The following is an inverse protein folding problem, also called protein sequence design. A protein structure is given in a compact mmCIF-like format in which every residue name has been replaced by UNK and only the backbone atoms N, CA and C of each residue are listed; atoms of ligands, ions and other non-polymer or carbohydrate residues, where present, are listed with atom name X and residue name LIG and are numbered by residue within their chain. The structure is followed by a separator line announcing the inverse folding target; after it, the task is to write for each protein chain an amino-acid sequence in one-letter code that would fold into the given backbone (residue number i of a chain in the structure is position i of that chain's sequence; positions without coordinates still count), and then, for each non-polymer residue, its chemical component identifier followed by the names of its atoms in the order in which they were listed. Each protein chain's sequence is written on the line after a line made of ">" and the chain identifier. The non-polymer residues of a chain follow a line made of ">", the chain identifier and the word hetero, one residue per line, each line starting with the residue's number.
data_IF_886068396572
#
_entry.id   IF_886068396572
#
_cell.length_a   1.000
_cell.length_b   1.000
_cell.length_c   1.000
_cell.angle_alpha   90.00
_cell.angle_beta   90.00
_cell.angle_gamma   90.00
#
_symmetry.space_group_name_H-M   'P 1'
#
loop_
_entity.id
_entity.type
_entity.pdbx_description
1 polymer ?
#
# COMPACT_ATOMS: atom_id res chain seq x y z
N UNK A 1 -8.98 -10.02 -16.08
CA UNK A 1 -9.35 -9.74 -14.33
C UNK A 1 -7.64 -9.42 -14.69
N UNK A 2 -6.66 -8.90 -13.87
CA UNK A 2 -5.39 -8.14 -13.53
C UNK A 2 -4.79 -9.48 -12.66
N UNK A 3 -3.63 -10.27 -13.43
CA UNK A 3 -3.20 -10.96 -12.84
C UNK A 3 -2.83 -11.03 -11.38
N UNK A 4 -2.03 -9.94 -10.89
CA UNK A 4 -1.99 -9.70 -9.74
C UNK A 4 -3.19 -9.33 -8.53
N UNK A 5 -4.22 -9.38 -9.36
CA UNK A 5 -5.62 -9.31 -8.66
C UNK A 5 -5.90 -10.74 -8.18
N UNK A 6 -5.92 -11.41 -8.98
CA UNK A 6 -6.18 -12.59 -8.93
C UNK A 6 -5.60 -13.10 -8.17
N UNK A 7 -3.98 -13.29 -8.22
CA UNK A 7 -3.26 -13.85 -7.55
C UNK A 7 -3.56 -13.65 -5.94
N UNK A 8 -3.81 -12.06 -5.48
CA UNK A 8 -4.32 -11.39 -4.12
C UNK A 8 -5.86 -11.97 -3.33
N UNK A 9 -6.52 -12.56 -4.56
CA UNK A 9 -7.70 -12.71 -4.40
C UNK A 9 -8.09 -14.54 -3.90
N UNK A 10 -6.47 -14.71 -4.53
CA UNK A 10 -6.69 -16.39 -4.07
C UNK A 10 -6.02 -16.76 -2.87
N UNK A 11 -6.31 -17.96 -2.42
CA UNK A 11 -5.82 -18.40 -0.82
C UNK A 11 -4.26 -18.45 -0.96
N UNK A 12 -3.90 -17.63 -0.69
CA UNK A 12 -2.47 -17.71 -0.75
C UNK A 12 -1.66 -17.13 0.79
N UNK A 13 -0.63 -17.15 1.09
CA UNK A 13 -0.23 -16.51 2.49
C UNK A 13 1.46 -16.09 2.36
N UNK A 14 1.70 -14.88 2.13
CA UNK A 14 2.81 -13.85 1.86
C UNK A 14 4.05 -13.69 3.26
N UNK A 15 2.94 -13.97 4.27
CA UNK A 15 3.54 -13.99 5.07
C UNK A 15 4.13 -15.27 6.11
N UNK A 16 5.63 -15.35 7.09
CA UNK A 16 5.79 -16.10 7.40
C UNK A 16 4.99 -16.87 8.52
N UNK A 17 4.23 -16.30 9.54
CA UNK A 17 3.25 -16.55 10.09
C UNK A 17 2.47 -15.38 10.98
N UNK A 18 1.65 -16.03 11.74
CA UNK A 18 0.28 -15.13 12.24
C UNK A 18 0.93 -13.78 12.72
N UNK A 19 2.09 -13.53 13.61
CA UNK A 19 2.94 -12.88 14.45
C UNK A 19 3.40 -11.96 13.16
N UNK A 20 4.16 -12.39 11.93
CA UNK A 20 4.60 -11.25 11.15
C UNK A 20 3.51 -10.55 10.40
N UNK A 21 2.32 -11.64 9.98
CA UNK A 21 1.32 -10.76 9.43
C UNK A 21 0.58 -9.29 9.98
N UNK A 22 0.58 -9.68 11.95
CA UNK A 22 0.14 -8.88 12.90
C UNK A 22 1.21 -7.69 13.09
N UNK A 23 2.17 -7.38 13.37
CA UNK A 23 3.39 -7.04 13.16
C UNK A 23 3.48 -5.92 11.82
N UNK A 24 3.30 -6.41 11.20
CA UNK A 24 3.12 -5.98 9.63
C UNK A 24 2.26 -4.83 9.13
N UNK A 25 1.27 -5.23 9.50
CA UNK A 25 -0.01 -4.66 9.52
C UNK A 25 -0.37 -3.11 10.72
N UNK A 26 0.13 -3.75 11.74
CA UNK A 26 0.53 -2.52 13.21
C UNK A 26 1.37 -1.61 12.75
N UNK A 27 2.80 -2.16 12.14
CA UNK A 27 3.67 -1.04 11.51
C UNK A 27 3.10 0.09 10.73
N UNK A 28 2.56 -0.59 9.46
CA UNK A 28 1.89 0.14 8.20
C UNK A 28 1.00 1.10 8.68
N UNK A 29 -0.25 0.88 9.82
CA UNK A 29 -1.26 1.61 10.18
C UNK A 29 -0.62 2.63 11.24
N UNK A 30 1.27 2.18 11.59
CA UNK A 30 1.17 3.33 12.78
C UNK A 30 2.38 4.46 11.80
N UNK A 31 2.32 4.13 10.57
CA UNK A 31 3.27 4.78 9.43
C UNK A 31 2.19 5.55 8.95
N UNK A 32 0.85 4.84 8.73
CA UNK A 32 0.37 6.11 7.55
C UNK A 32 -0.48 7.00 8.95
N UNK A 33 -0.64 6.60 10.02
CA UNK A 33 -1.59 7.63 10.74
C UNK A 33 -0.91 8.68 10.97
N UNK A 34 0.48 9.23 11.21
CA UNK A 34 1.46 10.00 11.17
C UNK A 34 1.34 10.83 10.32
N UNK A 35 0.81 10.10 8.88
CA UNK A 35 0.14 11.34 7.61
C UNK A 35 -1.04 12.00 7.85
N UNK A 36 -1.94 11.27 8.45
CA UNK A 36 -3.29 11.79 8.33
C UNK A 36 -2.94 12.89 9.22
N UNK A 37 -3.25 14.14 8.17
CA UNK A 37 -3.35 15.33 8.81
C UNK A 37 -4.08 16.32 9.44
N UNK A 38 -5.16 16.06 10.19
CA UNK A 38 -6.16 15.81 11.03
C UNK A 38 -7.27 14.78 11.34
N UNK A 39 -8.05 15.06 12.80
CA UNK A 39 -8.72 14.22 13.40
C UNK A 39 -10.39 13.95 12.17
N UNK A 40 -10.42 14.99 11.73
CA UNK A 40 -11.59 15.41 11.06
C UNK A 40 -11.54 15.16 9.38
N UNK A 41 -10.09 14.70 8.99
CA UNK A 41 -9.88 14.19 7.99
C UNK A 41 -10.76 12.90 7.29
N UNK A 42 -10.52 13.07 5.95
CA UNK A 42 -11.45 12.00 5.10
C UNK A 42 -10.43 11.47 4.39
N UNK A 43 -10.31 9.81 4.39
CA UNK A 43 -9.33 9.32 4.43
C UNK A 43 -9.39 8.19 3.19
N UNK A 44 -8.93 7.94 1.94
CA UNK A 44 -8.70 7.07 1.09
C UNK A 44 -7.36 5.68 1.25
N UNK A 45 -7.88 4.67 1.59
CA UNK A 45 -6.51 3.51 1.59
C UNK A 45 -6.22 3.40 0.44
N UNK A 46 -5.84 3.30 -0.95
CA UNK A 46 -6.35 2.86 -2.58
C UNK A 46 -5.50 1.83 -2.98
N UNK A 47 -6.20 0.63 -2.75
CA UNK A 47 -5.44 -0.62 -2.63
C UNK A 47 -5.00 -1.59 -1.70
N UNK A 48 -5.94 -1.39 -0.41
CA UNK A 48 -5.45 -1.53 0.56
C UNK A 48 -5.34 -2.66 1.34
N UNK A 49 -5.44 -4.15 0.32
CA UNK A 49 -5.38 -5.18 1.35
C UNK A 49 -6.14 -5.80 2.08
N UNK A 50 -5.58 -6.47 2.73
CA UNK A 50 -6.15 -7.31 4.08
C UNK A 50 -6.37 -6.23 5.22
N UNK A 51 -5.99 -5.18 5.25
CA UNK A 51 -5.64 -3.91 5.76
C UNK A 51 -6.09 -3.87 7.51
N UNK A 52 -5.58 -4.95 7.72
CA UNK A 52 -6.06 -5.45 9.23
C UNK A 52 -6.04 -4.70 10.55
N UNK A 53 -5.03 -3.54 10.76
CA UNK A 53 -5.29 -2.39 11.74
C UNK A 53 -5.99 -1.07 10.94
N UNK A 54 -6.85 -1.45 9.75
CA UNK A 54 -7.39 0.21 9.43
C UNK A 54 -8.28 1.06 10.38
N UNK A 55 -8.64 0.20 11.54
CA UNK A 55 -8.98 0.56 13.04
C UNK A 55 -8.25 1.68 13.59
N UNK A 56 -7.32 1.91 13.17
CA UNK A 56 -5.83 2.80 14.20
C UNK A 56 -6.50 3.73 13.19
N UNK A 57 -6.06 4.10 11.72
CA UNK A 57 -6.38 4.97 10.59
C UNK A 57 -7.44 5.37 10.69
N UNK A 58 -8.49 4.65 10.92
CA UNK A 58 -10.24 5.55 11.39
C UNK A 58 -10.55 5.79 12.19
N UNK A 59 -9.48 5.56 13.66
CA UNK A 59 -9.23 6.42 14.83
C UNK A 59 -8.74 7.57 14.37
N UNK A 60 -8.09 7.69 13.80
CA UNK A 60 -7.59 8.99 13.83
C UNK A 60 -7.79 9.94 12.64
N UNK A 61 -9.13 9.72 12.11
CA UNK A 61 -9.87 10.27 10.77
C UNK A 61 -11.41 10.20 11.46
N UNK A 62 -11.58 11.29 10.74
CA UNK A 62 -13.62 11.14 10.27
C UNK A 62 -14.24 10.01 9.56
N UNK A 63 -13.37 9.80 8.84
CA UNK A 63 -13.75 8.60 8.05
C UNK A 63 -12.57 8.16 6.64
N UNK A 64 -12.61 6.88 6.70
CA UNK A 64 -11.67 5.94 5.74
C UNK A 64 -12.29 4.89 4.75
N UNK A 65 -12.56 5.31 3.61
CA UNK A 65 -12.37 4.38 2.35
C UNK A 65 -11.22 3.69 2.55
N UNK A 66 -11.56 2.37 2.34
CA UNK A 66 -10.68 1.28 2.32
C UNK A 66 -11.66 0.73 0.51
N UNK A 67 -10.36 1.05 -0.36
CA UNK A 67 -10.58 1.04 -1.99
C UNK A 67 -9.48 -0.38 -1.91
N UNK A 68 -10.36 -1.86 -2.35
CA UNK A 68 -9.68 -3.09 -2.38
C UNK A 68 -10.50 -2.95 -4.29
N UNK A 69 -9.97 -3.63 -4.94
CA UNK A 69 -10.26 -4.02 -6.37
C UNK A 69 -10.45 -5.68 -6.23
N UNK A 70 -9.87 -6.39 -5.38
CA UNK A 70 -9.56 -8.02 -5.10
C UNK A 70 -11.26 -8.16 -4.79
N UNK A 71 -11.97 -9.20 -5.71
CA UNK A 71 -14.24 -9.27 -4.51
C UNK A 71 -13.75 -9.93 -3.45
N UNK A 72 -12.89 -10.82 -3.26
CA UNK A 72 -13.21 -11.66 -1.85
C UNK A 72 -12.05 -10.91 -1.15
N UNK A 73 -11.58 -10.04 -1.33
CA UNK A 73 -10.21 -9.25 -0.04
C UNK A 73 -11.52 -8.31 0.13
N UNK A 74 -12.18 -7.56 -0.73
CA UNK A 74 -13.26 -6.82 -0.29
C UNK A 74 -14.40 -7.20 0.61
N UNK A 75 -15.07 -8.75 0.69
CA UNK A 75 -15.52 -9.32 1.01
C UNK A 75 -15.56 -9.81 2.77
N UNK A 76 -13.76 -10.48 2.78
CA UNK A 76 -13.40 -10.30 3.76
C UNK A 76 -13.06 -8.77 4.97
N UNK A 77 -12.49 -7.97 4.38
CA UNK A 77 -12.82 -6.80 4.90
C UNK A 77 -13.82 -5.60 5.39
N UNK A 78 -14.76 -6.27 4.32
CA UNK A 78 -16.21 -5.34 4.46
C UNK A 78 -17.14 -6.10 6.03
N UNK A 79 -16.51 -7.76 5.95
CA UNK A 79 -17.06 -8.21 6.81
C UNK A 79 -16.54 -7.93 8.58
N UNK A 80 -14.70 -8.22 8.54
CA UNK A 80 -14.04 -7.33 9.56
C UNK A 80 -14.39 -5.98 10.12
N UNK A 81 -15.24 -5.26 9.32
CA UNK A 81 -15.09 -3.56 9.85
C UNK A 81 -16.71 -3.46 9.69
N UNK A 82 -17.92 -4.30 9.80
CA UNK A 82 -19.25 -4.03 9.67
C UNK A 82 -19.42 -3.30 10.72
N UNK A 83 -19.12 -3.46 11.92
CA UNK A 83 -19.01 -2.78 13.28
C UNK A 83 -18.68 -1.57 13.52
N UNK A 84 -17.93 -0.80 12.25
CA UNK A 84 -17.18 0.63 12.45
C UNK A 84 -17.62 1.50 11.57
N UNK A 85 -18.23 2.70 11.43
CA UNK A 85 -19.59 3.37 11.20
C UNK A 85 -18.42 4.18 10.35
N UNK A 86 -16.98 4.37 11.05
CA UNK A 86 -16.12 5.50 10.18
C UNK A 86 -15.52 5.02 8.93
N UNK A 87 -15.50 3.64 9.17
CA UNK A 87 -14.73 2.64 7.66
C UNK A 87 -15.80 2.25 6.78
N UNK A 88 -15.41 2.43 5.47
CA UNK A 88 -16.19 2.13 4.05
C UNK A 88 -15.60 1.04 3.20
N UNK A 89 -15.61 0.11 3.20
CA UNK A 89 -15.02 -0.64 2.04
C UNK A 89 -15.60 -0.17 0.48
N UNK A 90 -15.28 -0.03 -0.54
CA UNK A 90 -15.20 0.55 -1.52
C UNK A 90 -14.52 -0.21 -2.92
N UNK A 91 -14.72 0.08 -4.21
CA UNK A 91 -13.98 -0.34 -5.24
C UNK A 91 -13.22 0.99 -6.06
N UNK A 92 -12.15 0.30 -6.89
CA UNK A 92 -11.37 1.59 -7.43
C UNK A 92 -12.50 2.71 -8.27
N UNK A 93 -13.39 2.00 -8.82
CA UNK A 93 -14.44 2.57 -9.80
C UNK A 93 -15.16 3.57 -8.90
N UNK A 94 -15.66 3.09 -7.04
CA UNK A 94 -16.45 4.29 -6.38
C UNK A 94 -15.40 5.19 -6.12
N UNK A 95 -14.14 5.11 -5.84
CA UNK A 95 -13.28 6.15 -6.08
C UNK A 95 -13.60 7.26 -7.07
N UNK A 96 -13.00 6.53 -7.96
CA UNK A 96 -13.30 7.59 -9.60
C UNK A 96 -14.81 8.15 -9.62
N UNK A 97 -15.47 7.60 -8.95
CA UNK A 97 -16.82 8.40 -8.74
C UNK A 97 -17.29 9.82 -7.75
N UNK A 98 -15.75 9.76 -6.40
CA UNK A 98 -16.06 10.60 -5.73
C UNK A 98 -15.84 11.81 -6.18
N UNK A 99 -16.50 13.15 -5.70
CA UNK A 99 -16.59 14.61 -6.16
C UNK A 99 -14.76 14.72 -5.70
N UNK A 100 -14.89 16.16 -6.95
CA UNK A 100 -13.76 16.19 -6.75
C UNK A 100 -13.34 17.18 -5.85
N UNK A 101 -12.17 16.70 -4.93
CA UNK A 101 -11.81 17.95 -3.99
C UNK A 101 -12.36 17.44 -2.82
N UNK A 102 -12.75 16.28 -2.40
CA UNK A 102 -13.83 15.99 -1.47
C UNK A 102 -12.80 15.11 -0.42
N UNK A 103 -11.58 14.94 -0.95
CA UNK A 103 -10.92 13.60 -0.04
C UNK A 103 -9.45 14.53 0.66
N UNK A 104 -9.52 14.84 1.82
CA UNK A 104 -8.04 14.89 2.58
C UNK A 104 -6.85 14.57 2.69
N UNK A 105 -6.62 13.06 2.51
CA UNK A 105 -5.88 12.17 2.51
C UNK A 105 -5.93 10.99 1.77
N UNK A 106 -4.63 10.57 0.62
CA UNK A 106 -4.98 9.49 0.13
C UNK A 106 -3.47 8.63 0.68
N UNK A 107 -3.53 7.16 0.75
CA UNK A 107 -2.54 6.55 1.03
C UNK A 107 -2.53 5.54 -0.09
N UNK A 108 -1.11 4.96 -0.79
CA UNK A 108 -1.52 4.36 -2.00
C UNK A 108 0.02 3.41 -1.73
N UNK A 109 -0.08 2.47 -0.95
CA UNK A 109 0.72 1.50 -0.24
C UNK A 109 1.23 0.05 -0.47
N UNK A 110 2.50 -0.07 -1.20
CA UNK A 110 2.50 -1.43 -1.74
C UNK A 110 2.32 -2.04 -2.85
N UNK A 111 1.59 -1.59 -3.76
CA UNK A 111 0.49 -1.58 -5.03
C UNK A 111 1.14 -1.72 -6.19
N UNK A 112 1.74 -0.23 -5.95
CA UNK A 112 2.68 0.12 -7.58
C UNK A 112 3.78 -0.68 -8.45
N UNK A 113 4.03 -1.37 -7.93
CA UNK A 113 4.92 -2.45 -7.86
C UNK A 113 4.10 -3.50 -9.13
N UNK A 114 3.00 -3.61 -9.00
CA UNK A 114 2.01 -4.65 -9.66
C UNK A 114 1.42 -3.75 -10.94
N UNK A 115 1.24 -2.48 -11.04
CA UNK A 115 0.60 -2.01 -11.84
C UNK A 115 1.23 -1.76 -13.02
N UNK A 116 1.05 -1.53 -14.16
CA UNK A 116 0.93 -1.23 -15.36
C UNK A 116 1.64 0.59 -15.20
N UNK A 117 2.12 0.93 -16.51
CA UNK A 117 2.26 2.26 -16.43
C UNK A 117 1.44 3.06 -16.86
N UNK A 118 0.18 2.49 -17.64
CA UNK A 118 -1.26 2.67 -17.66
C UNK A 118 -1.93 3.16 -16.11
N UNK A 119 -1.89 2.00 -15.90
CA UNK A 119 -2.53 2.09 -14.38
C UNK A 119 -2.32 3.30 -13.22
N UNK A 120 -0.95 3.32 -13.27
CA UNK A 120 -0.53 4.24 -12.35
C UNK A 120 -0.82 5.70 -13.08
N UNK A 121 -0.85 5.53 -14.04
CA UNK A 121 -1.24 6.96 -14.61
C UNK A 121 -2.74 7.15 -14.13
N UNK A 122 -3.29 6.43 -14.55
CA UNK A 122 -4.93 6.22 -14.35
C UNK A 122 -5.61 6.40 -12.46
N UNK A 123 -4.75 5.97 -11.93
CA UNK A 123 -4.98 6.15 -10.61
C UNK A 123 -4.35 7.48 -9.92
N UNK A 124 -3.04 8.12 -10.54
CA UNK A 124 -2.58 9.45 -10.20
C UNK A 124 -3.57 10.73 -10.48
N UNK A 125 -4.13 9.94 -12.02
CA UNK A 125 -5.46 10.85 -12.62
C UNK A 125 -6.24 11.19 -11.19
N UNK A 126 -7.07 10.19 -10.93
CA UNK A 126 -8.15 9.53 -10.41
C UNK A 126 -7.82 10.44 -8.95
N UNK A 127 -6.51 9.84 -8.31
CA UNK A 127 -6.22 10.45 -7.14
C UNK A 127 -5.82 12.21 -7.16
N UNK A 128 -5.05 12.80 -8.08
CA UNK A 128 -5.52 14.02 -8.54
C UNK A 128 -6.48 14.80 -8.27
N UNK A 129 -7.68 14.38 -8.98
CA UNK A 129 -9.42 14.81 -9.00
C UNK A 129 -9.84 15.52 -7.94
N UNK A 130 -9.56 13.96 -7.04
CA UNK A 130 -10.79 13.98 -5.83
C UNK A 130 -9.63 14.61 -4.22
N UNK A 131 -8.45 14.44 -4.37
CA UNK A 131 -8.00 14.86 -3.31
C UNK A 131 -7.99 16.89 -3.30
N UNK A 132 -8.39 17.41 -1.80
CA UNK A 132 -8.40 18.61 -1.95
C UNK A 132 -7.42 19.70 -2.23
N UNK A 133 -7.27 20.86 -2.83
CA UNK A 133 -6.61 21.45 -3.24
C UNK A 133 -5.27 21.25 -1.98
N UNK A 134 -5.39 21.51 -0.64
CA UNK A 134 -4.55 21.59 0.56
C UNK A 134 -4.69 19.70 0.71
N UNK A 135 -4.97 19.01 0.30
CA UNK A 135 -4.51 17.51 0.83
C UNK A 135 -3.38 17.04 0.15
N UNK A 136 -3.25 15.49 0.69
CA UNK A 136 -2.30 15.01 0.73
C UNK A 136 -2.08 13.90 0.26
N UNK A 137 -1.23 13.68 -0.31
CA UNK A 137 -1.27 12.07 -1.21
C UNK A 137 0.14 11.56 -0.77
N UNK A 138 0.29 10.27 -0.83
CA UNK A 138 1.74 9.32 0.15
C UNK A 138 1.63 8.15 -0.72
N UNK A 139 2.64 7.92 -1.55
CA UNK A 139 2.41 6.51 -2.20
C UNK A 139 3.60 6.09 -1.31
N UNK A 140 4.02 4.78 -1.26
CA UNK A 140 4.83 3.81 -0.36
C UNK A 140 5.29 2.97 -0.87
N UNK A 141 6.66 2.03 -0.44
CA UNK A 141 6.40 0.82 -0.68
C UNK A 141 7.00 0.59 -1.80
N UNK A 142 7.68 1.87 -2.60
CA UNK A 142 8.22 2.02 -4.03
C UNK A 142 9.07 1.34 -4.25
N UNK A 143 9.16 0.39 -5.04
CA UNK A 143 10.55 -0.14 -5.30
C UNK A 143 11.74 0.07 -6.39
N UNK A 144 13.16 0.39 -5.95
CA UNK A 144 14.20 1.15 -6.75
C UNK A 144 14.65 -0.65 -7.70
N UNK A 145 15.16 0.08 -8.28
CA UNK A 145 15.70 -0.67 -9.87
C UNK A 145 16.85 -1.49 -9.38
N UNK A 146 17.60 -1.02 -8.05
CA UNK A 146 18.93 -1.54 -7.59
C UNK A 146 18.03 -2.65 -6.45
N UNK A 147 16.83 -2.87 -5.77
CA UNK A 147 16.20 -3.52 -5.05
C UNK A 147 16.80 -4.97 -5.69
N UNK A 148 17.57 -5.60 -4.89
CA UNK A 148 17.56 -7.24 -5.42
C UNK A 148 16.73 -8.28 -4.24
N UNK A 149 16.85 -9.50 -4.40
CA UNK A 149 15.88 -10.35 -4.01
C UNK A 149 16.36 -10.35 -2.62
N UNK A 150 17.74 -10.39 -2.18
CA UNK A 150 18.85 -10.33 -0.97
C UNK A 150 18.40 -8.97 -0.20
N UNK A 151 18.38 -7.70 -0.90
CA UNK A 151 17.85 -6.61 0.06
C UNK A 151 16.75 -6.85 0.32
N UNK A 152 15.80 -7.39 -0.06
CA UNK A 152 14.19 -7.87 0.42
C UNK A 152 14.23 -8.88 1.85
N UNK A 153 15.00 -10.01 1.44
CA UNK A 153 15.26 -11.42 2.20
C UNK A 153 16.06 -10.42 3.54
N UNK A 154 16.85 -10.12 3.80
CA UNK A 154 17.41 -8.96 4.71
C UNK A 154 16.93 -8.21 5.78
N UNK A 155 16.04 -7.46 4.48
CA UNK A 155 14.70 -6.38 5.68
C UNK A 155 14.07 -7.30 6.41
N UNK A 156 13.39 -8.66 5.75
CA UNK A 156 12.50 -9.41 6.37
C UNK A 156 13.39 -10.15 7.61
N UNK A 157 14.26 -10.43 7.59
CA UNK A 157 15.49 -11.16 8.44
C UNK A 157 15.41 -10.05 9.86
N UNK A 158 15.97 -9.12 9.16
CA UNK A 158 15.85 -7.93 10.20
C UNK A 158 14.78 -7.55 10.86
N UNK A 159 13.52 -7.85 10.31
CA UNK A 159 12.33 -7.30 11.00
C UNK A 159 11.87 -8.48 11.78
N UNK A 160 12.20 -9.77 11.17
CA UNK A 160 12.21 -10.89 12.18
C UNK A 160 12.68 -11.13 13.38
N UNK A 161 13.83 -10.52 13.97
CA UNK A 161 14.56 -10.36 14.52
C UNK A 161 14.38 -9.48 15.69
N UNK A 162 13.75 -8.10 15.08
CA UNK A 162 13.20 -7.15 15.99
C UNK A 162 12.31 -7.62 16.61
N UNK A 163 11.00 -8.16 15.70
CA UNK A 163 9.78 -8.32 16.20
C UNK A 163 9.70 -9.52 16.61
N UNK A 164 10.29 -10.50 16.84
CA UNK A 164 9.97 -11.92 17.26
C UNK A 164 9.38 -13.20 16.65
N UNK A 165 10.06 -12.64 15.32
CA UNK A 165 9.43 -14.07 14.05
C UNK A 165 10.54 -14.33 13.43
N UNK A 166 11.93 -14.26 13.76
CA UNK A 166 12.98 -14.53 12.97
C UNK A 166 13.39 -16.15 12.00
N UNK A 167 12.64 -16.95 13.06
CA UNK A 167 12.60 -18.64 12.72
C UNK A 167 11.73 -18.56 11.52
N UNK A 168 10.57 -18.15 11.84
CA UNK A 168 9.81 -18.25 10.80
C UNK A 168 9.62 -17.31 9.70
N UNK A 169 10.45 -16.34 9.49
CA UNK A 169 11.22 -15.42 8.32
C UNK A 169 12.42 -16.49 7.84
N UNK A 170 12.77 -17.14 8.43
CA UNK A 170 14.05 -17.51 7.83
C UNK A 170 13.30 -18.51 6.92
N UNK A 171 12.70 -19.74 7.30
CA UNK A 171 12.11 -21.47 6.99
C UNK A 171 10.94 -20.59 5.98
N UNK A 172 10.25 -19.47 5.50
CA UNK A 172 9.20 -18.53 4.96
C UNK A 172 10.01 -18.46 3.60
N UNK A 173 11.64 -17.62 3.91
CA UNK A 173 12.06 -17.45 2.41
C UNK A 173 12.68 -18.58 2.04
N UNK A 174 13.17 -19.81 2.76
CA UNK A 174 13.51 -21.08 1.91
C UNK A 174 12.25 -21.52 0.92
N UNK A 175 10.81 -21.45 1.84
CA UNK A 175 9.78 -21.91 0.87
C UNK A 175 9.16 -21.03 -0.35
N UNK A 176 9.96 -19.68 -0.06
CA UNK A 176 8.80 -18.74 -1.23
C UNK A 176 10.11 -18.66 -1.86
N UNK A 177 11.48 -19.52 -2.29
CA UNK A 177 12.22 -19.56 -3.09
C UNK A 177 11.45 -20.68 -4.11
N UNK A 178 11.12 -21.87 -3.49
CA UNK A 178 10.33 -22.94 -4.36
C UNK A 178 8.93 -22.56 -4.70
N UNK A 179 8.13 -21.85 -4.64
CA UNK A 179 6.97 -21.16 -4.39
C UNK A 179 6.06 -21.15 -5.75
N UNK A 180 4.84 -20.41 -6.03
CA UNK A 180 4.29 -20.48 -6.90
C UNK A 180 4.66 -18.48 -7.21
N UNK A 181 4.54 -17.72 -5.97
CA UNK A 181 5.11 -16.37 -5.43
C UNK A 181 6.33 -16.24 -6.26
N UNK A 182 7.48 -16.72 -6.17
CA UNK A 182 8.56 -16.50 -7.13
C UNK A 182 7.98 -16.98 -8.49
N UNK A 183 7.60 -17.62 -8.95
CA UNK A 183 7.33 -17.50 -10.22
C UNK A 183 6.61 -16.27 -11.01
N UNK A 184 5.62 -16.14 -10.24
CA UNK A 184 5.41 -14.90 -10.27
C UNK A 184 5.07 -13.31 -10.40
N UNK A 185 6.05 -13.33 -9.48
CA UNK A 185 7.15 -11.94 -9.33
C UNK A 185 7.94 -12.32 -10.47
N UNK A 186 8.72 -13.10 -11.25
CA UNK A 186 9.34 -13.33 -12.40
C UNK A 186 8.65 -12.94 -13.60
N UNK A 187 7.33 -13.91 -13.52
CA UNK A 187 6.85 -13.74 -14.27
C UNK A 187 6.11 -12.06 -15.11
N UNK A 188 5.04 -11.93 -14.22
CA UNK A 188 4.75 -10.29 -14.26
C UNK A 188 5.70 -9.14 -14.00
N UNK A 189 6.95 -9.31 -13.78
CA UNK A 189 7.79 -9.00 -13.47
C UNK A 189 7.51 -7.21 -12.38
N UNK A 190 8.07 -6.93 -11.47
CA UNK A 190 7.54 -5.80 -10.87
C UNK A 190 8.13 -4.32 -11.16
N UNK A 191 6.76 -3.20 -11.46
CA UNK A 191 7.41 -1.98 -11.72
C UNK A 191 8.15 -1.57 -10.69
N UNK A 192 9.60 -0.99 -11.78
CA UNK A 192 10.30 -0.19 -10.60
C UNK A 192 10.64 1.07 -11.01
N UNK A 193 10.90 2.09 -9.95
CA UNK A 193 11.42 3.28 -10.08
C UNK A 193 12.57 3.54 -9.92
N UNK A 194 13.25 4.69 -10.17
CA UNK A 194 14.28 5.46 -9.43
C UNK A 194 13.41 7.05 -8.63
N UNK A 195 14.10 7.42 -7.83
CA UNK A 195 13.83 8.29 -7.38
C UNK A 195 13.45 9.49 -8.41
N UNK A 196 14.48 9.96 -9.45
CA UNK A 196 14.26 10.83 -10.56
C UNK A 196 12.55 9.86 -11.25
N UNK A 197 13.02 8.98 -11.77
CA UNK A 197 11.65 8.43 -12.43
C UNK A 197 10.18 8.74 -11.65
N UNK A 198 10.21 8.19 -10.20
CA UNK A 198 8.86 8.39 -9.80
C UNK A 198 8.46 10.03 -9.48
N UNK A 199 9.24 10.55 -9.03
CA UNK A 199 9.14 12.09 -9.18
C UNK A 199 8.67 12.81 -10.27
N UNK A 200 8.97 12.53 -11.36
CA UNK A 200 9.01 12.96 -12.74
C UNK A 200 7.61 12.47 -12.91
N UNK A 201 7.22 11.13 -13.16
CA UNK A 201 5.66 10.76 -13.06
C UNK A 201 5.18 10.94 -12.09
N UNK A 202 5.01 11.81 -10.77
CA UNK A 202 4.44 12.49 -10.19
C UNK A 202 4.23 13.75 -10.50
N UNK A 203 5.18 14.47 -10.99
CA UNK A 203 5.35 15.97 -11.64
C UNK A 203 4.34 16.12 -12.66
N UNK A 204 4.54 15.39 -13.68
CA UNK A 204 3.67 15.32 -14.67
C UNK A 204 2.06 15.18 -14.57
N UNK A 205 1.64 14.48 -13.49
CA UNK A 205 0.43 14.19 -13.31
C UNK A 205 -0.12 15.08 -11.99
N UNK A 206 0.66 16.53 -12.34
CA UNK A 206 0.10 17.38 -11.43
C UNK A 206 0.40 17.65 -9.90
N UNK A 207 1.45 16.58 -9.20
CA UNK A 207 1.74 16.57 -7.78
C UNK A 207 3.41 17.39 -7.86
N UNK A 208 3.53 18.17 -6.70
CA UNK A 208 4.50 18.26 -5.94
C UNK A 208 5.03 17.22 -4.90
N UNK A 209 6.16 16.81 -5.44
CA UNK A 209 7.05 15.15 -4.84
C UNK A 209 7.84 14.90 -3.97
N UNK A 210 7.77 15.27 -2.28
CA UNK A 210 8.78 15.17 -1.60
C UNK A 210 9.44 13.37 -1.59
N UNK A 211 10.48 12.88 -1.55
CA UNK A 211 10.99 11.63 -0.62
C UNK A 211 10.63 11.39 0.69
N UNK A 212 10.71 10.74 1.22
CA UNK A 212 10.07 10.62 2.75
C UNK A 212 11.31 10.30 2.96
N UNK A 213 12.31 10.65 4.17
CA UNK A 213 13.51 9.94 4.76
C UNK A 213 13.23 8.33 5.23
N UNK A 214 11.86 8.35 5.55
CA UNK A 214 11.54 6.38 5.98
C UNK A 214 10.04 6.31 5.23
N UNK A 215 10.38 5.03 5.03
CA UNK A 215 9.74 4.70 4.37
C UNK A 215 8.54 4.04 5.17
N UNK A 216 7.27 3.69 4.71
CA UNK A 216 6.22 3.10 5.55
C UNK A 216 6.20 1.62 5.24
N UNK A 217 6.14 1.44 6.55
CA UNK A 217 6.69 -0.45 6.65
C UNK A 217 7.92 -0.42 7.22
N UNK A 218 8.21 -2.36 7.04
CA UNK A 218 9.49 -2.29 7.47
C UNK A 218 10.72 -2.20 6.26
N UNK A 219 10.76 -2.37 5.00
CA UNK A 219 11.81 -2.60 4.12
C UNK A 219 12.05 -1.06 3.86
N UNK A 220 12.82 -0.52 4.45
CA UNK A 220 14.24 0.99 4.39
C UNK A 220 14.29 1.03 3.08
N UNK A 221 14.89 0.18 2.28
CA UNK A 221 15.52 -0.03 0.93
C UNK A 221 14.28 0.67 0.24
N UNK A 222 13.02 0.59 0.49
CA UNK A 222 11.91 1.15 -0.36
C UNK A 222 11.50 2.34 0.07
N UNK A 223 11.06 3.32 -1.05
CA UNK A 223 10.82 4.51 -0.73
C UNK A 223 9.18 4.92 -1.10
N UNK A 224 9.21 6.15 0.12
CA UNK A 224 7.71 6.89 0.21
C UNK A 224 7.83 8.23 -0.61
N UNK A 225 7.24 8.30 -1.03
CA UNK A 225 7.33 10.06 -1.38
C UNK A 225 5.70 10.69 -0.59
N UNK A 226 6.01 11.35 -0.42
CA UNK A 226 4.80 12.21 0.19
C UNK A 226 4.08 13.68 -0.83
N UNK A 227 2.98 13.81 -1.74
CA UNK A 227 2.75 14.73 -2.51
C UNK A 227 2.04 15.61 -2.16
N UNK A 228 1.86 17.14 -3.00
CA UNK A 228 0.73 17.96 -2.75
C UNK A 228 0.17 18.11 -4.01
N UNK A 229 -0.62 19.08 -4.56
CA UNK A 229 -0.92 19.70 -5.21
C UNK A 229 0.12 20.62 -5.63
N UNK A 230 0.93 20.85 -7.08
CA UNK A 230 1.51 21.69 -8.01
C UNK A 230 1.03 23.07 -8.15
#
# INVERSE_FOLDING_TARGET
>A
MRAWVDYYDSDHTIYANARHRDVHFARIAKDIVAYVPASNAIVVDYSCGEALDAGKVAAASSKLFLAEPAPGVRARITARFAGNPKIAVVTLEDVAAMADQSIDFVVMHSVSQYMTAQEIDAALKTIRRVLKSSGIFVIGDVVAPNTSAVTDALALLRFGLRDGFFVAAFFSLVRTFFSSYWRLRSSIGLSRYSEAEMRAKLQSSGFSANRQPVNIGHNQARMTFLCRHA
#
